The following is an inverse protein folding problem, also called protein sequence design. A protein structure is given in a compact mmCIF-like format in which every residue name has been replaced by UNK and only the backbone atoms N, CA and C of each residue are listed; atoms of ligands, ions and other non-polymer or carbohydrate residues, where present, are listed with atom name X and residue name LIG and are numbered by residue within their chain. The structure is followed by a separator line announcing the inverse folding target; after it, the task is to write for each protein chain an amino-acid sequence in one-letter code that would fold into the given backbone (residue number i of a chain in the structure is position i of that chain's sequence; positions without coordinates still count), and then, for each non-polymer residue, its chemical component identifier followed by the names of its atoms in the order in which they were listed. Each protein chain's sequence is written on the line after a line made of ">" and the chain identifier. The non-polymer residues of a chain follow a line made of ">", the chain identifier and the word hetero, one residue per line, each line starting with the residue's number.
data_IF_205778182482
#
_entry.id   IF_205778182482
#
_cell.length_a   1.000
_cell.length_b   1.000
_cell.length_c   1.000
_cell.angle_alpha   90.00
_cell.angle_beta   90.00
_cell.angle_gamma   90.00
#
_symmetry.space_group_name_H-M   'P 1'
#
loop_
_entity.id
_entity.type
_entity.pdbx_description
1 polymer ?
#
# COMPACT_ATOMS: atom_id res chain seq x y z
N UNK A 1 3.25 16.19 11.27
CA UNK A 1 4.08 15.47 10.42
C UNK A 1 2.95 16.22 8.67
N UNK A 2 1.62 16.29 8.70
CA UNK A 2 1.21 17.65 7.64
C UNK A 2 1.87 17.97 6.95
N UNK A 3 2.58 19.18 8.09
CA UNK A 3 3.60 20.23 7.16
C UNK A 3 4.71 19.51 6.31
N UNK A 4 5.16 18.35 7.29
CA UNK A 4 6.57 17.52 6.45
C UNK A 4 6.25 17.02 4.51
N UNK A 5 4.67 16.95 4.52
CA UNK A 5 4.71 16.74 3.42
C UNK A 5 4.41 17.58 2.04
N UNK A 6 4.35 19.05 2.51
CA UNK A 6 4.18 20.50 1.83
C UNK A 6 5.55 20.01 0.91
N UNK A 7 5.51 20.13 -0.34
CA UNK A 7 6.25 19.99 -1.60
C UNK A 7 6.39 18.73 -1.78
N UNK A 8 5.92 17.80 -1.41
CA UNK A 8 5.42 16.36 -2.00
C UNK A 8 4.82 16.31 -3.19
N UNK A 9 6.07 15.71 -4.35
CA UNK A 9 5.65 15.57 -6.13
C UNK A 9 5.25 13.68 -6.25
N UNK A 10 4.27 13.19 -6.72
CA UNK A 10 4.08 12.22 -6.88
C UNK A 10 4.45 11.53 -8.22
N UNK A 11 5.26 12.27 -8.91
CA UNK A 11 5.89 12.07 -9.83
C UNK A 11 7.43 11.77 -9.60
N UNK A 12 8.23 12.57 -8.77
CA UNK A 12 9.56 12.35 -8.70
C UNK A 12 9.48 11.23 -7.09
N UNK A 13 8.13 11.16 -6.60
CA UNK A 13 8.00 10.10 -5.24
C UNK A 13 8.01 8.49 -6.29
N UNK A 14 7.33 8.25 -7.70
CA UNK A 14 7.37 7.00 -8.46
C UNK A 14 8.63 6.95 -9.05
N UNK A 15 9.28 8.07 -9.57
CA UNK A 15 10.13 7.55 -10.53
C UNK A 15 11.55 7.50 -9.85
N UNK A 16 11.53 7.98 -8.61
CA UNK A 16 12.92 7.73 -7.14
C UNK A 16 11.97 6.07 -6.46
N UNK A 17 11.08 5.53 -6.48
CA UNK A 17 10.77 4.47 -5.65
C UNK A 17 10.16 3.28 -6.50
N UNK A 18 9.82 3.62 -7.23
CA UNK A 18 9.19 2.00 -8.72
C UNK A 18 9.16 2.21 -9.70
N UNK A 19 10.76 2.88 -10.42
CA UNK A 19 11.47 2.75 -11.53
C UNK A 19 12.84 2.34 -11.50
N UNK A 20 13.25 1.32 -12.01
CA UNK A 20 15.12 1.10 -12.27
C UNK A 20 15.76 2.10 -11.83
N UNK A 21 16.76 2.18 -11.18
CA UNK A 21 17.75 0.68 -10.75
C UNK A 21 16.34 0.42 -9.37
N UNK A 22 15.97 1.31 -8.46
CA UNK A 22 15.30 0.77 -7.27
C UNK A 22 14.95 -0.33 -7.77
N UNK A 23 13.35 -0.19 -7.91
CA UNK A 23 12.91 -1.14 -8.49
C UNK A 23 12.79 -1.46 -10.06
N UNK A 24 13.95 -2.60 -10.05
CA UNK A 24 13.96 -3.45 -10.95
C UNK A 24 13.39 -4.98 -10.88
N UNK A 25 12.09 -5.20 -11.73
CA UNK A 25 11.70 -6.37 -11.47
C UNK A 25 11.97 -7.76 -11.94
N UNK A 26 13.44 -7.36 -12.59
CA UNK A 26 14.23 -8.97 -12.83
C UNK A 26 15.66 -9.32 -12.10
N UNK A 27 15.95 -8.13 -11.41
CA UNK A 27 16.70 -8.37 -10.00
C UNK A 27 16.12 -8.73 -8.67
N UNK A 28 16.75 -10.18 -8.46
CA UNK A 28 16.84 -10.72 -7.37
C UNK A 28 16.85 -10.39 -6.02
N UNK A 29 17.73 -8.85 -5.85
CA UNK A 29 17.85 -8.43 -4.83
C UNK A 29 16.59 -7.22 -4.96
N UNK A 30 16.56 -6.85 -5.58
CA UNK A 30 15.18 -5.71 -5.63
C UNK A 30 13.79 -6.45 -4.91
N UNK A 31 13.48 -5.37 -3.73
CA UNK A 31 12.46 -5.22 -2.56
C UNK A 31 11.26 -5.78 -3.11
N UNK A 32 10.86 -5.06 -4.60
CA UNK A 32 9.70 -5.19 -5.44
C UNK A 32 8.99 -6.32 -5.87
N UNK A 33 9.46 -7.32 -6.51
CA UNK A 33 9.54 -8.73 -6.46
C UNK A 33 9.02 -9.62 -5.21
N UNK A 34 9.59 -9.16 -4.60
CA UNK A 34 9.11 -9.97 -3.30
C UNK A 34 8.12 -9.17 -2.59
N UNK A 35 7.86 -8.03 -2.49
CA UNK A 35 6.33 -7.07 -1.96
C UNK A 35 5.26 -7.74 -3.08
N UNK A 36 5.61 -7.85 -3.86
CA UNK A 36 4.55 -8.55 -5.22
C UNK A 36 4.00 -9.92 -4.87
N UNK A 37 5.15 -10.68 -4.55
CA UNK A 37 4.96 -12.37 -4.51
C UNK A 37 4.39 -12.47 -2.92
N UNK A 38 4.60 -11.37 -1.64
CA UNK A 38 4.02 -11.60 -0.40
C UNK A 38 2.77 -11.27 -0.71
N UNK A 39 2.08 -10.17 -1.33
CA UNK A 39 0.69 -9.79 -1.81
C UNK A 39 -0.26 -10.43 -2.17
N UNK A 40 0.24 -11.09 -3.21
CA UNK A 40 0.08 -12.10 -4.22
C UNK A 40 -0.45 -13.75 -3.20
N UNK A 41 0.37 -13.96 -2.66
CA UNK A 41 0.21 -15.19 -1.44
C UNK A 41 -0.44 -14.72 -0.25
N UNK A 42 -0.53 -13.68 0.07
CA UNK A 42 -1.49 -13.16 1.21
C UNK A 42 -3.03 -13.64 0.49
N UNK A 43 -2.76 -12.97 -0.43
CA UNK A 43 -4.29 -12.83 -1.65
C UNK A 43 -4.95 -14.28 -2.03
N UNK A 44 -4.21 -15.16 -2.50
CA UNK A 44 -4.41 -16.14 -2.50
C UNK A 44 -4.13 -17.97 -2.06
N UNK A 45 -2.93 -17.72 -1.28
CA UNK A 45 -2.89 -18.97 -0.37
C UNK A 45 -3.57 -18.68 1.07
N UNK A 46 -4.56 -17.88 1.92
CA UNK A 46 -4.83 -17.73 2.78
C UNK A 46 -6.88 -17.32 2.79
N UNK A 47 -7.28 -17.16 3.72
CA UNK A 47 -8.63 -16.86 4.08
C UNK A 47 -9.21 -15.45 3.88
N UNK A 48 -8.07 -14.39 3.05
CA UNK A 48 -8.23 -13.03 2.69
C UNK A 48 -8.91 -12.88 2.00
N UNK A 49 -10.25 -13.06 1.51
CA UNK A 49 -11.39 -12.79 0.94
C UNK A 49 -12.36 -11.72 1.23
N UNK A 50 -13.42 -11.46 0.31
CA UNK A 50 -14.69 -10.56 0.59
C UNK A 50 -15.17 -9.33 -0.15
N UNK A 51 -16.04 -8.47 0.10
CA UNK A 51 -16.70 -7.49 -0.43
C UNK A 51 -16.04 -6.70 -1.12
N UNK A 52 -15.25 -5.72 0.00
CA UNK A 52 -14.18 -4.34 0.16
C UNK A 52 -12.80 -4.42 0.62
N UNK A 53 -12.33 -4.50 -0.34
CA UNK A 53 -10.72 -3.98 0.08
C UNK A 53 -11.13 -2.68 0.13
N UNK A 54 -10.19 -2.26 1.27
CA UNK A 54 -9.61 -0.45 1.25
C UNK A 54 -7.82 -0.41 2.08
N UNK A 55 -8.16 0.54 0.99
CA UNK A 55 -5.92 0.57 0.69
C UNK A 55 -6.08 2.06 1.54
N UNK A 56 -5.23 2.27 2.39
CA UNK A 56 -5.28 3.40 3.93
C UNK A 56 -3.52 3.91 3.60
N UNK A 57 -3.21 4.93 2.96
CA UNK A 57 -2.48 5.63 2.56
C UNK A 57 -1.75 5.47 1.12
N UNK A 58 -2.86 4.98 0.31
CA UNK A 58 -2.21 4.50 -1.46
C UNK A 58 -1.23 4.99 -2.05
N UNK A 59 -1.12 6.77 -1.80
CA UNK A 59 -0.13 7.11 -2.22
C UNK A 59 -0.40 7.62 -3.40
N UNK A 60 0.61 7.49 -4.69
CA UNK A 60 0.17 7.74 -6.02
C UNK A 60 0.17 6.39 -6.42
N UNK A 61 0.33 5.12 -5.65
CA UNK A 61 0.64 3.49 -5.70
C UNK A 61 -0.46 2.91 -6.30
N UNK A 62 -0.17 1.71 -7.46
CA UNK A 62 -1.32 0.88 -7.35
C UNK A 62 -0.83 -0.29 -7.32
N UNK A 63 0.43 -0.96 -6.93
CA UNK A 63 0.99 -2.45 -6.97
C UNK A 63 0.74 -3.09 -5.83
N UNK A 64 0.04 -2.59 -4.69
CA UNK A 64 -0.04 -3.22 -3.72
C UNK A 64 -1.31 -3.71 -3.89
N UNK A 65 -2.61 -3.09 -4.36
CA UNK A 65 -4.26 -3.40 -4.39
C UNK A 65 -3.74 -5.09 -6.20
N UNK A 66 -3.08 -4.90 -6.71
CA UNK A 66 -3.04 -5.19 -7.94
C UNK A 66 -3.44 -7.00 -8.06
N UNK A 67 -3.38 -7.89 -6.94
CA UNK A 67 -3.86 -9.29 -6.99
C UNK A 67 -4.74 -9.11 -6.04
N UNK A 68 -5.24 -8.33 -5.09
CA UNK A 68 -6.41 -8.36 -4.56
C UNK A 68 -7.59 -7.81 -5.45
N UNK A 69 -7.42 -7.41 -6.60
CA UNK A 69 -8.87 -6.92 -7.42
C UNK A 69 -9.52 -8.61 -7.76
N UNK A 70 -9.15 -9.37 -7.89
CA UNK A 70 -9.36 -10.60 -8.30
C UNK A 70 -10.12 -11.68 -6.95
N UNK A 71 -9.61 -11.08 -5.96
CA UNK A 71 -10.77 -11.50 -4.62
C UNK A 71 -11.81 -10.73 -4.13
N UNK A 72 -11.61 -9.32 -4.42
CA UNK A 72 -12.88 -8.16 -3.87
C UNK A 72 -13.06 -7.30 -5.03
N UNK A 73 -14.27 -7.37 -5.14
CA UNK A 73 -15.26 -6.98 -5.78
C UNK A 73 -15.07 -5.77 -6.20
N UNK A 74 -14.47 -4.96 -4.90
CA UNK A 74 -14.64 -3.16 -5.02
C UNK A 74 -13.07 -3.27 -4.13
N UNK A 75 -12.27 -2.32 -4.92
CA UNK A 75 -11.53 -1.67 -4.25
C UNK A 75 -11.17 -0.07 -3.80
N UNK A 76 -11.03 0.39 -2.90
CA UNK A 76 -11.13 1.88 -2.38
C UNK A 76 -9.91 2.43 -1.98
N UNK A 77 -8.91 2.83 -3.00
CA UNK A 77 -7.49 3.51 -2.75
C UNK A 77 -8.24 4.89 -1.83
N UNK A 78 -7.13 5.28 -0.78
CA UNK A 78 -7.41 6.10 0.09
C UNK A 78 -5.70 6.84 0.14
N UNK A 79 -6.20 8.33 0.24
CA UNK A 79 -4.96 9.00 0.45
C UNK A 79 -4.64 10.12 1.14
N UNK A 80 -4.10 11.09 1.39
CA UNK A 80 -4.14 12.23 2.69
C UNK A 80 -4.18 13.25 2.01
N UNK A 81 -3.16 13.54 0.57
CA UNK A 81 -3.03 14.10 -0.31
C UNK A 81 -3.79 14.87 -1.77
N UNK A 82 -4.08 15.03 -1.79
CA UNK A 82 -4.98 14.95 -3.14
C UNK A 82 -4.44 15.25 -4.00
N UNK A 83 -2.90 15.53 -4.21
CA UNK A 83 -1.96 15.36 -5.26
C UNK A 83 -2.00 13.68 -5.82
N UNK A 84 -1.73 12.97 -4.75
CA UNK A 84 -2.01 11.40 -5.10
C UNK A 84 -3.15 10.99 -5.61
N UNK A 85 -4.27 11.47 -4.64
CA UNK A 85 -5.71 10.92 -5.10
C UNK A 85 -5.79 11.88 -6.96
N UNK A 86 -4.86 12.55 -7.20
CA UNK A 86 -5.13 12.93 -8.84
C UNK A 86 -4.54 12.43 -9.66
N UNK A 87 -3.03 11.96 -9.14
CA UNK A 87 -2.59 10.84 -9.90
C UNK A 87 -2.87 9.29 -9.93
N UNK A 88 -3.59 9.13 -9.34
CA UNK A 88 -5.01 7.35 -9.31
C UNK A 88 -5.90 8.07 -9.77
N UNK A 89 -6.77 8.89 -9.74
CA UNK A 89 -7.73 9.33 -11.03
C UNK A 89 -7.06 9.88 -12.62
N UNK A 90 -6.19 10.30 -12.47
CA UNK A 90 -5.66 10.34 -14.16
C UNK A 90 -5.35 9.36 -14.80
N UNK A 91 -4.89 7.89 -13.86
CA UNK A 91 -4.76 6.71 -14.46
C UNK A 91 -5.74 6.09 -14.16
N UNK A 92 -6.39 6.03 -13.36
CA UNK A 92 -8.01 5.18 -13.63
C UNK A 92 -9.28 5.46 -14.93
N UNK A 93 -9.03 7.02 -15.30
CA UNK A 93 -9.52 7.63 -16.41
C UNK A 93 -8.78 7.81 -17.87
N UNK A 94 -7.60 7.34 -18.06
CA UNK A 94 -6.41 7.06 -19.10
C UNK A 94 -6.58 8.43 -19.83
N UNK A 95 -6.41 9.44 -18.75
CA UNK A 95 -6.23 10.37 -19.54
C UNK A 95 -4.55 11.35 -19.99
N UNK A 96 -3.75 9.88 -20.47
CA UNK A 96 -2.91 10.01 -20.83
C UNK A 96 -1.66 11.27 -19.51
N UNK A 97 -2.44 11.28 -18.30
CA UNK A 97 -1.67 12.40 -17.55
C UNK A 97 -0.80 11.49 -16.31
N UNK A 98 -0.62 10.16 -16.16
CA UNK A 98 0.09 8.83 -15.15
C UNK A 98 1.57 9.49 -15.67
N UNK A 99 2.00 9.50 -14.34
CA UNK A 99 3.43 9.68 -14.42
C UNK A 99 4.13 8.31 -14.15
N UNK A 100 3.81 7.45 -14.25
CA UNK A 100 4.46 5.90 -14.05
C UNK A 100 3.68 5.05 -15.53
N UNK A 101 4.33 4.45 -16.33
CA UNK A 101 3.92 3.00 -16.56
C UNK A 101 3.39 1.98 -15.54
N UNK A 102 2.08 1.88 -15.29
CA UNK A 102 2.27 0.53 -14.44
C UNK A 102 1.92 -1.29 -15.24
N UNK A 103 2.35 -0.74 -16.45
CA UNK A 103 2.03 -2.27 -17.55
C UNK A 103 3.30 -3.50 -16.89
N UNK A 104 5.00 -2.69 -16.40
CA UNK A 104 5.55 -3.97 -16.31
C UNK A 104 5.18 -4.53 -14.50
N UNK A 105 4.36 -3.75 -13.72
CA UNK A 105 3.52 -5.02 -12.41
C UNK A 105 2.75 -5.32 -12.94
N UNK A 106 1.94 -4.93 -13.88
CA UNK A 106 0.65 -6.00 -13.75
C UNK A 106 1.06 -7.04 -14.92
N UNK A 107 2.32 -6.99 -15.69
CA UNK A 107 2.83 -8.21 -16.40
C UNK A 107 3.00 -9.31 -15.15
N UNK A 108 4.08 -8.75 -14.50
CA UNK A 108 4.61 -9.44 -13.04
C UNK A 108 3.70 -10.23 -12.64
N UNK A 109 2.71 -9.39 -12.19
CA UNK A 109 1.25 -9.95 -11.19
C UNK A 109 0.31 -10.87 -12.14
N UNK A 110 0.44 -10.56 -13.08
CA UNK A 110 -0.19 -11.60 -14.05
C UNK A 110 0.75 -13.38 -14.48
N UNK A 111 2.10 -12.56 -14.09
CA UNK A 111 3.16 -14.26 -14.44
C UNK A 111 2.67 -14.86 -13.14
N UNK A 112 2.64 -13.58 -11.96
CA UNK A 112 2.47 -14.91 -10.71
C UNK A 112 1.04 -15.51 -10.72
N UNK A 113 0.10 -15.01 -10.92
CA UNK A 113 -1.90 -15.55 -11.25
C UNK A 113 -1.58 -16.40 -12.12
N UNK A 114 -1.11 -16.99 -13.63
CA UNK A 114 -0.50 -17.67 -14.37
C UNK A 114 -1.75 -17.20 -15.45
N UNK A 115 -1.76 -15.92 -15.72
CA UNK A 115 -3.13 -15.25 -16.16
C UNK A 115 -2.34 -14.37 -17.13
N UNK A 116 -3.55 -13.48 -17.83
CA UNK A 116 -3.29 -12.18 -19.23
C UNK A 116 -4.42 -10.94 -19.01
N UNK A 117 -5.52 -10.87 -18.29
CA UNK A 117 -6.97 -10.36 -18.37
C UNK A 117 -7.45 -10.03 -17.29
N UNK A 118 -7.98 -8.39 -17.29
CA UNK A 118 -8.86 -8.22 -15.90
C UNK A 118 -10.18 -7.72 -16.53
N UNK A 119 -11.21 -7.97 -15.32
CA UNK A 119 -12.39 -7.22 -15.35
C UNK A 119 -13.05 -6.42 -14.33
N UNK A 120 -13.50 -5.34 -15.17
CA UNK A 120 -13.96 -4.02 -14.18
C UNK A 120 -15.39 -4.52 -13.70
N UNK A 121 -15.33 -3.81 -12.14
CA UNK A 121 -16.48 -4.17 -11.19
C UNK A 121 -16.83 -2.75 -10.09
N UNK A 122 -17.74 -2.65 -9.33
CA UNK A 122 -18.72 -1.83 -8.43
C UNK A 122 -19.83 -2.09 -7.84
N UNK A 123 -20.88 -1.58 -6.91
CA UNK A 123 -20.36 -0.48 -5.85
C UNK A 123 -21.58 -1.09 -4.76
N UNK A 124 -20.43 0.02 -3.87
CA UNK A 124 -20.53 0.27 -2.33
C UNK A 124 -21.77 -1.23 -1.38
N UNK A 125 -20.71 -1.08 -0.26
CA UNK A 125 -21.30 -1.48 1.36
C UNK A 125 -20.50 -0.93 2.28
N UNK A 126 -21.33 -1.02 3.63
CA UNK A 126 -20.58 -0.05 4.87
C UNK A 126 -19.73 -1.14 5.42
N UNK A 127 -18.45 -0.57 5.76
CA UNK A 127 -17.33 -1.77 6.54
C UNK A 127 -16.03 -2.43 5.17
N UNK A 128 -15.36 -2.26 6.02
CA UNK A 128 -14.26 -3.62 5.02
C UNK A 128 -14.01 -4.94 5.42
N UNK A 129 -13.42 -5.41 4.64
CA UNK A 129 -13.51 -6.78 4.80
C UNK A 129 -12.14 -7.36 4.69
N UNK A 130 -11.41 -6.34 4.28
CA UNK A 130 -9.64 -6.08 4.36
C UNK A 130 -9.37 -4.83 4.51
N UNK A 131 -8.01 -4.40 5.21
CA UNK A 131 -7.58 -3.50 4.97
C UNK A 131 -6.21 -4.00 4.37
N UNK A 132 -5.27 -2.83 3.79
CA UNK A 132 -4.43 -2.46 3.08
C UNK A 132 -4.00 -1.51 3.73
N UNK A 133 -2.91 -1.41 3.89
CA UNK A 133 -1.40 -0.47 4.33
C UNK A 133 -0.44 -0.47 4.19
N UNK A 134 0.33 0.04 2.91
CA UNK A 134 1.73 -0.03 2.78
C UNK A 134 2.86 1.16 2.93
N UNK A 135 4.07 1.60 3.87
CA UNK A 135 4.34 2.61 3.90
C UNK A 135 3.70 3.83 5.02
N UNK A 136 2.63 3.57 4.88
CA UNK A 136 1.73 4.96 5.77
C UNK A 136 2.07 5.21 6.51
N UNK A 137 2.12 3.88 7.71
CA UNK A 137 1.56 4.12 9.35
C UNK A 137 2.84 4.96 10.22
N UNK A 138 4.10 4.01 9.76
CA UNK A 138 5.20 4.90 9.96
C UNK A 138 5.88 5.99 9.83
N UNK A 139 5.18 6.79 8.25
CA UNK A 139 5.89 7.83 7.41
C UNK A 139 4.57 8.99 8.32
N UNK A 140 3.47 8.63 8.73
CA UNK A 140 2.76 9.97 9.20
C UNK A 140 3.02 10.15 10.31
N UNK A 141 3.29 9.02 11.35
CA UNK A 141 3.42 8.95 12.66
C UNK A 141 4.44 9.42 13.10
N UNK A 142 4.64 10.86 14.21
CA UNK A 142 5.31 11.51 14.62
C UNK A 142 6.50 10.29 15.37
N UNK A 143 6.06 9.45 16.54
CA UNK A 143 6.31 8.61 17.21
C UNK A 143 5.47 7.25 17.30
N UNK A 144 6.39 6.17 18.20
CA UNK A 144 5.91 4.73 18.05
C UNK A 144 4.23 4.55 18.77
N UNK A 145 4.15 5.39 19.56
CA UNK A 145 2.60 5.16 20.20
C UNK A 145 1.64 6.17 19.23
N UNK A 146 2.21 7.35 18.28
CA UNK A 146 1.06 7.41 17.13
C UNK A 146 0.77 6.64 16.09
N UNK A 147 1.93 6.05 15.91
CA UNK A 147 1.63 4.80 14.55
C UNK A 147 1.34 3.51 15.86
N UNK A 148 0.99 2.99 16.54
CA UNK A 148 0.14 2.55 17.34
C UNK A 148 -1.58 2.81 17.68
N UNK A 149 -1.56 4.28 17.72
CA UNK A 149 -2.29 4.96 17.56
C UNK A 149 -3.50 4.83 16.30
N UNK A 150 -2.46 5.07 15.06
CA UNK A 150 -3.04 5.51 14.01
C UNK A 150 -3.69 3.80 13.27
N UNK A 151 -2.87 2.69 13.71
CA UNK A 151 -3.35 1.23 13.51
C UNK A 151 -4.39 1.42 13.84
N UNK A 152 -4.61 1.41 15.60
CA UNK A 152 -6.27 1.21 16.21
C UNK A 152 -7.44 2.25 15.67
N UNK A 153 -6.81 3.30 15.07
CA UNK A 153 -8.14 4.43 14.45
C UNK A 153 -8.44 3.21 13.25
N UNK A 154 -7.47 3.05 12.24
CA UNK A 154 -7.79 2.20 10.81
C UNK A 154 -8.05 0.74 11.24
N UNK A 155 -8.01 0.29 12.19
CA UNK A 155 -8.68 -1.31 12.93
C UNK A 155 -10.05 -1.08 12.84
N UNK A 156 -10.73 0.19 13.17
CA UNK A 156 -12.25 0.23 13.25
C UNK A 156 -13.43 0.49 11.83
N UNK A 157 -12.08 0.31 10.72
CA UNK A 157 -12.83 0.31 9.23
C UNK A 157 -12.82 -1.41 8.79
N UNK A 158 -12.78 -2.30 9.81
CA UNK A 158 -12.65 -4.03 9.31
C UNK A 158 -13.32 -4.53 10.26
N UNK A 159 -14.56 -5.16 9.67
CA UNK A 159 -15.28 -5.82 10.38
C UNK A 159 -14.59 -7.06 11.04
N UNK A 160 -15.63 -7.53 12.32
CA UNK A 160 -15.33 -8.39 13.32
C UNK A 160 -14.25 -9.48 12.17
N UNK A 161 -13.16 -10.15 12.47
CA UNK A 161 -12.15 -11.40 11.39
C UNK A 161 -12.54 -10.56 10.13
N UNK A 162 -12.52 -10.04 9.56
CA UNK A 162 -11.53 -9.21 8.56
C UNK A 162 -10.45 -9.24 8.77
N UNK A 163 -9.53 -9.30 7.78
CA UNK A 163 -8.15 -9.05 7.50
C UNK A 163 -7.25 -8.00 7.34
N UNK A 164 -6.18 -7.54 8.13
CA UNK A 164 -4.81 -6.66 7.92
C UNK A 164 -3.74 -7.28 7.25
N UNK A 165 -3.52 -6.69 5.91
CA UNK A 165 -2.24 -6.77 5.40
C UNK A 165 -1.05 -5.25 5.75
N UNK A 166 -0.66 -5.51 6.18
CA UNK A 166 0.28 -4.30 5.97
C UNK A 166 2.06 -4.72 5.57
N UNK A 167 2.23 -3.46 4.80
CA UNK A 167 3.94 -3.49 4.35
C UNK A 167 4.26 -2.16 5.09
N UNK A 168 5.33 -2.12 6.02
CA UNK A 168 6.51 -0.82 5.87
C UNK A 168 8.01 -0.95 5.83
N UNK A 169 8.57 0.05 6.24
CA UNK A 169 10.47 0.00 6.13
C UNK A 169 10.80 -0.06 7.53
N UNK A 170 11.79 -0.94 8.20
CA UNK A 170 12.13 -1.08 9.27
C UNK A 170 13.22 -0.38 8.95
N UNK A 171 13.51 0.52 10.39
CA UNK A 171 14.53 1.12 10.62
C UNK A 171 14.84 2.45 10.19
N UNK A 172 13.99 3.08 9.45
CA UNK A 172 14.27 3.83 8.17
C UNK A 172 13.75 5.48 9.22
N UNK A 173 14.63 6.33 9.30
CA UNK A 173 14.10 7.48 9.64
C UNK A 173 13.66 8.85 8.82
N UNK A 174 13.39 8.90 7.24
CA UNK A 174 13.43 9.54 6.78
C UNK A 174 13.13 8.36 4.95
N UNK A 175 12.21 9.44 4.57
CA UNK A 175 12.36 9.28 2.68
C UNK A 175 12.23 10.50 2.16
N UNK A 176 12.40 10.48 1.00
CA UNK A 176 12.55 11.65 -0.07
C UNK A 176 11.13 11.59 -1.26
N UNK A 177 10.36 12.56 -0.51
CA UNK A 177 8.97 12.62 -1.10
C UNK A 177 8.93 13.94 -2.61
N UNK A 178 10.16 14.37 -2.73
CA UNK A 178 10.52 15.14 -4.07
C UNK A 178 12.29 15.24 -3.96
N UNK A 179 12.44 15.87 -5.16
CA UNK A 179 14.36 16.43 -4.65
C UNK A 179 13.77 17.30 -3.77
N UNK A 180 14.98 17.61 -2.95
CA UNK A 180 15.40 18.21 -1.52
C UNK A 180 14.16 17.90 -0.06
N UNK A 181 12.97 17.43 -0.64
CA UNK A 181 11.97 17.46 0.05
C UNK A 181 11.88 16.51 1.22
N UNK A 182 12.51 16.18 2.20
CA UNK A 182 12.96 14.70 3.26
C UNK A 182 12.14 14.98 4.53
N UNK A 183 10.74 13.61 3.86
CA UNK A 183 9.83 14.01 4.67
C UNK A 183 10.67 12.82 6.13
N UNK A 184 10.30 13.05 7.30
CA UNK A 184 10.89 12.37 8.70
C UNK A 184 9.85 11.02 9.22
N UNK A 185 10.12 9.94 8.83
CA UNK A 185 9.45 8.40 9.43
C UNK A 185 9.93 8.11 10.75
N UNK A 186 9.05 7.21 11.59
CA UNK A 186 9.49 6.84 13.15
C UNK A 186 9.77 5.78 12.53
N UNK A 187 10.99 5.43 13.12
CA UNK A 187 12.11 4.07 13.04
C UNK A 187 11.36 2.96 13.72
N UNK A 188 10.93 1.85 12.84
CA UNK A 188 9.89 0.97 14.35
C UNK A 188 10.99 -0.61 13.49
N UNK A 189 10.88 -1.60 14.30
CA UNK A 189 11.56 -2.77 14.63
C UNK A 189 10.34 -3.71 13.94
N UNK A 190 10.70 -5.15 13.82
CA UNK A 190 9.25 -5.87 13.82
C UNK A 190 9.04 -6.50 14.69
N UNK A 191 9.89 -6.39 16.08
CA UNK A 191 8.73 -6.33 17.49
C UNK A 191 8.35 -5.24 18.13
N UNK A 192 8.16 -4.06 17.38
CA UNK A 192 7.51 -3.15 17.63
C UNK A 192 5.99 -2.96 17.01
N UNK A 193 6.33 -3.27 15.74
CA UNK A 193 5.42 -4.04 14.86
C UNK A 193 4.31 -5.19 15.48
N UNK A 194 4.87 -5.94 16.04
CA UNK A 194 3.89 -7.05 16.25
C UNK A 194 3.63 -6.76 17.44
N UNK A 195 4.29 -6.25 18.71
CA UNK A 195 3.46 -5.24 19.71
C UNK A 195 2.61 -4.59 18.94
N UNK A 196 2.60 -3.25 18.15
CA UNK A 196 1.36 -2.45 18.22
C UNK A 196 0.49 -3.11 17.48
N UNK A 197 0.19 -4.51 16.64
CA UNK A 197 -0.87 -5.30 16.12
C UNK A 197 -1.37 -5.89 17.25
N UNK A 198 -0.74 -6.69 17.96
CA UNK A 198 -1.25 -7.42 19.25
C UNK A 198 -2.33 -6.62 20.29
N UNK A 199 -1.74 -5.15 20.61
CA UNK A 199 -2.31 -4.01 21.16
C UNK A 199 -3.35 -3.36 20.23
N UNK A 200 -3.28 -3.55 19.14
CA UNK A 200 -4.69 -3.08 18.14
C UNK A 200 -5.81 -4.47 18.45
N UNK A 201 -5.57 -5.89 18.88
CA UNK A 201 -6.52 -6.34 18.89
C UNK A 201 -5.97 -7.50 17.42
N UNK A 202 -4.86 -7.09 17.24
CA UNK A 202 -4.64 -8.19 15.81
C UNK A 202 -4.29 -9.69 16.17
N UNK A 203 -4.67 -10.68 15.34
CA UNK A 203 -4.04 -12.30 16.00
C UNK A 203 -3.24 -11.94 15.28
N UNK A 204 -1.96 -12.39 14.85
CA UNK A 204 -0.49 -12.32 13.36
C UNK A 204 -0.58 -13.50 13.27
N UNK A 205 -1.10 -13.94 11.47
CA UNK A 205 -1.04 -14.96 10.95
C UNK A 205 0.32 -15.52 10.35
N UNK A 206 0.81 -14.54 9.59
CA UNK A 206 2.46 -14.99 8.77
C UNK A 206 3.03 -12.81 8.87
N UNK A 207 3.83 -13.28 9.11
CA UNK A 207 5.50 -11.85 8.52
C UNK A 207 6.32 -12.51 7.08
#
# INVERSE_FOLDING_TARGET
>A
MEDCYQGFDPAAYLQTNYTPPLADLERKDSTVPWKLACLHRAFTEGDVSGELLVDIGSGPTLYQVMSGCDVFNKVLLTDFLEVNRQELRSWLQDEGGCSLDWTPYLQHVCKLEGRLLWPLMSFLTVGADCLLSCYCLESVSPDLAASTRALGHIGRLLWPRGHLLLIGTLGMSYYLGAPGVKIPTVPVNEAQVCASLKESGYTLIRL
#
